data_IF_488611078390
#
_entry.id   IF_488611078390
#
_cell.length_a   1.000
_cell.length_b   1.000
_cell.length_c   1.000
_cell.angle_alpha   90.00
_cell.angle_beta   90.00
_cell.angle_gamma   90.00
#
_symmetry.space_group_name_H-M   'P 1'
#
loop_
_entity.id
_entity.type
_entity.pdbx_description
1 polymer ?
#
# COMPACT_ATOMS: atom_id res chain seq x y z
N UNK A 1 19.90 -9.83 -4.55
CA UNK A 1 18.51 -10.43 -4.26
C UNK A 1 17.58 -9.45 -4.60
N UNK A 2 16.38 -10.23 -4.97
CA UNK A 2 15.29 -9.27 -5.30
C UNK A 2 15.04 -8.81 -4.00
N UNK A 3 14.15 -7.38 -4.48
CA UNK A 3 13.62 -6.41 -3.19
C UNK A 3 12.42 -7.33 -2.42
N UNK A 4 11.70 -8.12 -2.89
CA UNK A 4 10.55 -9.28 -2.58
C UNK A 4 11.01 -10.38 -1.35
N UNK A 5 12.27 -10.92 -1.60
CA UNK A 5 13.31 -11.28 -0.84
C UNK A 5 13.29 -10.83 0.57
N UNK A 6 13.14 -9.45 0.84
CA UNK A 6 13.81 -8.37 2.15
C UNK A 6 12.31 -8.57 2.73
N UNK A 7 11.06 -8.36 2.21
CA UNK A 7 9.61 -8.83 2.94
C UNK A 7 9.90 -9.88 3.59
N UNK A 8 9.95 -10.66 3.09
CA UNK A 8 9.93 -12.33 3.13
C UNK A 8 10.71 -12.51 4.82
N UNK A 9 12.33 -12.20 4.33
CA UNK A 9 13.44 -11.84 5.30
C UNK A 9 12.83 -11.31 6.89
N UNK A 10 11.94 -10.04 6.44
CA UNK A 10 11.52 -9.42 7.53
C UNK A 10 10.27 -9.80 8.25
N UNK A 11 9.45 -10.22 7.49
CA UNK A 11 8.42 -11.01 7.74
C UNK A 11 8.71 -12.80 8.46
N UNK A 12 9.72 -13.24 8.81
CA UNK A 12 10.74 -14.35 9.54
C UNK A 12 11.57 -13.95 10.68
N UNK A 13 11.94 -12.34 10.56
CA UNK A 13 12.73 -12.05 11.48
C UNK A 13 12.00 -11.01 12.60
N UNK A 14 11.05 -10.23 12.12
CA UNK A 14 10.35 -9.31 12.69
C UNK A 14 8.69 -9.23 12.66
N UNK A 15 8.30 -10.67 12.18
CA UNK A 15 6.80 -10.41 12.06
C UNK A 15 5.86 -9.87 12.85
N UNK A 16 6.29 -9.84 14.15
CA UNK A 16 5.20 -9.18 15.24
C UNK A 16 5.05 -7.77 15.48
N UNK A 17 6.12 -6.91 14.57
CA UNK A 17 6.69 -5.78 14.47
C UNK A 17 5.96 -5.06 13.60
N UNK A 18 5.68 -4.22 14.01
CA UNK A 18 4.78 -2.94 12.73
C UNK A 18 5.50 -2.33 12.07
N UNK A 19 5.33 -2.64 10.55
CA UNK A 19 6.00 -2.20 9.52
C UNK A 19 5.31 -0.47 8.80
N UNK A 20 3.86 -0.47 8.70
CA UNK A 20 3.09 0.13 8.20
C UNK A 20 2.03 0.78 8.82
N UNK A 21 1.88 2.23 9.05
CA UNK A 21 0.98 2.45 9.68
C UNK A 21 -0.19 3.68 8.81
N UNK A 22 -1.16 3.33 8.97
CA UNK A 22 -2.02 4.41 8.46
C UNK A 22 -3.28 5.07 9.40
N UNK A 23 -3.13 6.70 8.93
CA UNK A 23 -4.10 7.35 10.16
C UNK A 23 -5.63 7.27 9.28
N UNK A 24 -6.53 6.51 9.91
CA UNK A 24 -8.15 6.68 9.72
C UNK A 24 -8.75 8.04 9.30
N UNK A 25 -8.70 8.33 7.99
CA UNK A 25 -9.46 9.40 7.56
C UNK A 25 -10.52 10.26 7.57
N UNK A 26 -11.07 8.94 8.13
CA UNK A 26 -13.11 8.74 8.09
C UNK A 26 -12.78 9.99 9.44
N UNK A 27 -11.82 9.89 10.64
CA UNK A 27 -12.31 10.67 11.61
C UNK A 27 -11.55 12.05 11.43
N UNK A 28 -10.69 12.25 10.20
CA UNK A 28 -9.89 13.47 9.63
C UNK A 28 -10.70 14.43 9.35
N UNK A 29 -12.27 13.87 8.40
CA UNK A 29 -12.90 14.15 7.29
C UNK A 29 -14.09 15.29 8.23
N UNK A 30 -13.99 15.18 9.54
CA UNK A 30 -15.19 16.01 10.50
C UNK A 30 -14.01 17.53 11.09
N UNK A 31 -12.84 17.43 10.71
CA UNK A 31 -12.41 19.31 10.90
C UNK A 31 -12.34 19.67 9.29
N UNK A 32 -13.16 20.28 9.11
CA UNK A 32 -12.72 21.32 7.65
C UNK A 32 -11.61 22.32 8.64
N UNK A 33 -10.52 21.82 8.62
CA UNK A 33 -9.44 22.56 9.06
C UNK A 33 -9.59 23.93 7.64
N UNK A 34 -9.88 24.82 7.67
CA UNK A 34 -9.58 25.97 7.09
C UNK A 34 -8.44 26.64 7.40
N UNK A 35 -7.18 26.69 6.24
CA UNK A 35 -6.09 27.06 6.23
C UNK A 35 -5.42 27.95 7.23
N UNK A 36 -6.65 28.84 7.62
CA UNK A 36 -6.64 30.02 8.94
C UNK A 36 -6.70 29.56 10.47
N UNK A 37 -7.13 28.46 10.45
CA UNK A 37 -7.00 27.82 12.00
C UNK A 37 -6.13 26.65 12.08
N UNK A 38 -4.24 27.28 12.40
CA UNK A 38 -3.10 26.35 12.26
C UNK A 38 -3.36 26.24 13.64
N UNK A 39 -4.05 25.18 14.54
CA UNK A 39 -3.42 24.59 15.40
C UNK A 39 -2.64 23.47 14.93
N UNK A 40 -1.51 23.54 15.88
CA UNK A 40 -0.29 22.78 15.47
C UNK A 40 -1.27 21.60 16.70
N UNK A 41 -1.32 20.52 15.74
CA UNK A 41 -2.10 19.18 16.36
C UNK A 41 -1.05 18.71 16.29
N UNK A 42 -0.25 18.54 17.65
CA UNK A 42 0.80 17.38 18.10
C UNK A 42 0.04 15.84 17.27
N UNK A 43 1.49 15.85 16.28
CA UNK A 43 1.28 14.21 15.27
C UNK A 43 1.52 12.83 16.06
N UNK A 44 0.69 13.20 17.45
CA UNK A 44 0.66 11.85 17.75
C UNK A 44 -0.64 11.81 17.32
N UNK A 45 -1.22 10.71 16.77
CA UNK A 45 -2.48 10.59 16.63
C UNK A 45 -2.94 9.12 17.92
N UNK A 46 -3.78 10.07 18.34
CA UNK A 46 -4.37 9.06 19.25
C UNK A 46 -5.04 7.50 18.33
N UNK A 47 -4.79 6.50 19.36
CA UNK A 47 -5.05 4.84 18.92
C UNK A 47 -6.36 4.62 18.08
N UNK A 48 -7.17 5.76 18.30
CA UNK A 48 -8.88 5.95 17.34
C UNK A 48 -8.23 6.11 15.89
N UNK A 49 -7.00 6.72 15.75
CA UNK A 49 -7.21 7.33 14.29
C UNK A 49 -5.52 6.44 13.48
N UNK A 50 -5.49 5.61 13.88
CA UNK A 50 -4.34 4.47 13.72
C UNK A 50 -4.80 3.22 13.65
N UNK A 51 -4.51 2.88 12.08
CA UNK A 51 -4.20 1.25 11.73
C UNK A 51 -3.31 0.58 11.50
N UNK A 52 -2.73 -0.55 12.07
CA UNK A 52 -0.98 -0.17 11.84
C UNK A 52 -1.27 -1.87 11.22
N UNK A 53 0.23 -2.23 10.35
CA UNK A 53 -0.01 -3.52 9.69
C UNK A 53 1.54 -3.94 10.21
N UNK A 54 1.29 -5.51 11.10
CA UNK A 54 2.63 -6.12 11.12
C UNK A 54 3.43 -6.49 9.64
N UNK A 55 5.26 -6.88 10.15
CA UNK A 55 5.88 -7.54 8.66
C UNK A 55 4.94 -8.67 8.35
N UNK A 56 4.13 -9.84 9.52
CA UNK A 56 3.59 -10.36 9.13
C UNK A 56 2.16 -10.50 8.03
N UNK A 57 1.38 -9.78 8.50
CA UNK A 57 0.10 -9.43 8.39
C UNK A 57 0.74 -8.93 6.17
N UNK A 58 1.63 -8.19 6.06
CA UNK A 58 2.19 -7.23 5.17
C UNK A 58 2.48 -8.48 3.85
N UNK A 59 2.92 -9.24 4.38
CA UNK A 59 4.08 -10.28 3.84
C UNK A 59 2.96 -11.21 3.22
N UNK A 60 1.63 -11.61 4.34
CA UNK A 60 0.85 -12.37 3.91
C UNK A 60 -0.51 -11.66 3.51
N UNK A 61 -0.80 -10.68 3.09
CA UNK A 61 -1.70 -9.61 2.07
C UNK A 61 -0.70 -9.92 0.89
N UNK A 62 0.58 -9.73 0.33
CA UNK A 62 1.15 -9.52 -0.61
C UNK A 62 1.13 -10.97 -1.38
N UNK A 63 1.48 -11.84 -0.72
CA UNK A 63 1.01 -13.36 -1.17
C UNK A 63 0.03 -13.65 -1.60
N UNK A 64 -1.31 -13.32 -0.83
CA UNK A 64 -2.58 -13.65 -1.15
C UNK A 64 -2.76 -13.02 -2.63
N UNK A 65 -2.53 -11.49 -2.51
CA UNK A 65 -2.28 -11.38 -3.76
C UNK A 65 -1.56 -11.63 -5.42
N UNK A 66 -0.59 -11.95 -5.06
CA UNK A 66 0.35 -12.73 -6.22
C UNK A 66 -0.15 -13.79 -6.44
N UNK A 67 -0.73 -14.89 -5.70
CA UNK A 67 -1.56 -15.93 -5.61
C UNK A 67 -2.87 -15.84 -6.35
N UNK A 68 -3.65 -14.92 -6.50
CA UNK A 68 -5.09 -14.09 -7.27
C UNK A 68 -4.34 -13.97 -8.16
N UNK A 69 -3.38 -12.91 -8.50
CA UNK A 69 -2.82 -12.69 -10.03
C UNK A 69 -2.20 -14.04 -10.71
N UNK A 70 -1.61 -14.43 -10.18
CA UNK A 70 -1.06 -16.01 -10.82
C UNK A 70 -2.13 -16.55 -11.20
N UNK A 71 -3.77 -16.96 -10.40
CA UNK A 71 -4.69 -17.71 -10.98
C UNK A 71 -5.21 -16.97 -12.11
N UNK A 72 -5.53 -15.84 -12.04
CA UNK A 72 -5.73 -14.81 -13.13
C UNK A 72 -4.99 -14.97 -14.60
N UNK A 73 -3.73 -15.76 -14.35
CA UNK A 73 -2.93 -15.34 -15.90
C UNK A 73 -1.81 -14.63 -16.03
N UNK A 74 -1.53 -13.90 -15.01
CA UNK A 74 -0.61 -13.22 -15.16
C UNK A 74 0.64 -13.78 -15.15
N UNK A 75 1.39 -13.27 -15.62
CA UNK A 75 2.91 -13.93 -16.27
C UNK A 75 4.14 -12.93 -15.89
N UNK A 76 5.89 -13.65 -15.61
CA UNK A 76 6.41 -12.74 -15.32
C UNK A 76 6.63 -12.20 -16.69
N UNK A 77 6.99 -10.79 -16.41
CA UNK A 77 7.18 -9.99 -17.53
C UNK A 77 5.75 -8.95 -18.15
N UNK A 78 4.52 -9.25 -17.32
CA UNK A 78 3.19 -8.53 -17.85
C UNK A 78 3.11 -7.62 -16.87
N UNK A 79 2.63 -6.52 -17.06
CA UNK A 79 2.13 -5.20 -16.59
C UNK A 79 1.13 -5.57 -16.01
N UNK A 80 1.31 -4.80 -14.61
CA UNK A 80 0.07 -4.56 -13.88
C UNK A 80 -0.17 -2.95 -13.26
N UNK A 81 -1.09 -2.16 -13.53
CA UNK A 81 -1.16 -0.98 -13.25
C UNK A 81 -1.65 -1.13 -11.51
N UNK A 82 -1.26 0.20 -11.02
CA UNK A 82 -2.17 0.66 -9.82
C UNK A 82 -2.65 2.05 -9.77
N UNK A 83 -3.79 2.07 -9.65
CA UNK A 83 -4.13 3.55 -9.69
C UNK A 83 -4.98 3.51 -7.94
N UNK A 84 -4.30 3.79 -7.26
CA UNK A 84 -4.52 3.65 -5.99
C UNK A 84 -4.20 5.17 -5.04
N UNK A 85 -4.60 5.42 -4.42
CA UNK A 85 -4.40 6.69 -3.60
C UNK A 85 -3.25 5.92 -2.12
N UNK A 86 -2.58 6.73 -1.61
CA UNK A 86 -2.17 6.12 -0.68
C UNK A 86 -2.74 5.16 0.46
N UNK A 87 -2.48 4.26 0.84
CA UNK A 87 -3.07 3.88 1.83
C UNK A 87 -2.50 2.76 2.34
N UNK A 88 -2.92 2.45 3.24
CA UNK A 88 -2.39 0.85 4.10
C UNK A 88 -1.56 -0.07 3.35
N UNK A 89 -2.79 -0.72 2.20
CA UNK A 89 -2.13 -1.66 0.96
C UNK A 89 -1.76 -1.45 -0.03
N UNK A 90 -0.95 0.07 -0.21
CA UNK A 90 -0.85 0.48 -1.40
C UNK A 90 0.66 -0.87 -1.71
N UNK A 91 1.55 -0.53 -0.71
CA UNK A 91 2.39 -1.80 -0.26
C UNK A 91 2.22 -3.37 -0.57
N UNK A 92 1.40 -3.82 -0.01
CA UNK A 92 1.08 -5.44 -0.22
C UNK A 92 0.93 -5.17 -1.31
N UNK A 93 -0.17 -4.67 -2.11
CA UNK A 93 -0.63 -4.72 -3.21
C UNK A 93 0.88 -4.61 -4.59
N UNK A 94 1.68 -3.87 -3.92
CA UNK A 94 2.93 -2.91 -5.18
C UNK A 94 3.93 -4.30 -4.66
N UNK A 95 4.17 -4.77 -3.74
CA UNK A 95 4.69 -5.91 -3.43
C UNK A 95 4.69 -7.41 -3.86
N UNK A 96 3.18 -7.96 -3.78
CA UNK A 96 1.89 -8.97 -4.62
C UNK A 96 2.41 -9.23 -6.03
N UNK A 97 2.46 -7.77 -6.44
CA UNK A 97 2.55 -7.85 -7.85
C UNK A 97 4.12 -8.16 -8.71
N UNK A 98 4.92 -7.58 -7.93
CA UNK A 98 6.55 -8.12 -7.83
C UNK A 98 6.96 -9.43 -7.22
N UNK A 99 6.10 -9.97 -6.59
CA UNK A 99 6.73 -11.03 -6.14
C UNK A 99 5.63 -12.51 -7.16
N UNK A 100 5.03 -11.68 -8.40
CA UNK A 100 4.84 -12.87 -9.56
C UNK A 100 5.72 -12.75 -10.66
N UNK A 101 6.48 -11.73 -10.60
CA UNK A 101 7.76 -11.40 -11.53
C UNK A 101 6.85 -10.43 -12.34
N UNK A 102 5.77 -9.85 -12.09
CA UNK A 102 5.24 -9.09 -13.24
C UNK A 102 5.47 -7.44 -12.75
N UNK A 103 6.04 -6.63 -13.77
CA UNK A 103 6.27 -5.36 -13.55
C UNK A 103 5.26 -4.62 -13.13
N UNK A 104 5.18 -3.85 -12.25
CA UNK A 104 4.11 -2.87 -11.23
C UNK A 104 4.41 -1.38 -11.81
N UNK A 105 3.27 -1.05 -12.51
CA UNK A 105 2.62 0.51 -12.76
C UNK A 105 1.93 1.23 -12.25
N UNK A 106 2.91 2.02 -11.48
CA UNK A 106 2.13 3.16 -9.96
C UNK A 106 1.81 4.41 -11.38
N UNK A 107 0.20 4.70 -11.12
CA UNK A 107 -0.28 5.90 -12.31
C UNK A 107 -0.89 6.91 -11.16
N UNK A 108 -0.61 8.03 -11.07
CA UNK A 108 -1.01 9.11 -10.07
C UNK A 108 -2.50 9.04 -10.51
N UNK A 109 -3.35 8.48 -9.05
CA UNK A 109 -4.98 8.73 -8.85
C UNK A 109 -5.62 9.65 -9.09
N UNK A 110 -4.54 11.11 -9.75
CA UNK A 110 -5.28 12.12 -10.22
C UNK A 110 -5.52 12.49 -11.67
N UNK A 111 -4.94 11.50 -12.47
CA UNK A 111 -4.97 10.77 -14.06
C UNK A 111 -6.28 10.75 -14.40
N UNK A 112 -6.56 11.64 -15.10
CA UNK A 112 -7.96 11.74 -16.08
C UNK A 112 -7.68 10.16 -17.06
N UNK A 113 -9.30 9.99 -17.66
CA UNK A 113 -9.06 8.86 -18.47
C UNK A 113 -8.54 8.84 -19.10
N UNK A 114 -8.08 10.12 -20.21
CA UNK A 114 -7.29 9.98 -21.06
C UNK A 114 -5.71 9.99 -20.82
N UNK A 115 -5.18 10.89 -19.91
CA UNK A 115 -3.87 10.31 -19.43
C UNK A 115 -3.98 8.73 -18.99
N UNK A 116 -4.47 8.23 -18.30
CA UNK A 116 -4.23 6.21 -18.13
C UNK A 116 -4.24 5.92 -19.52
N UNK A 117 -5.20 5.96 -20.53
CA UNK A 117 -5.29 5.87 -21.70
C UNK A 117 -4.01 5.98 -22.48
N UNK A 118 -3.50 7.03 -22.73
CA UNK A 118 -1.87 7.62 -23.19
C UNK A 118 -1.12 6.42 -22.12
N UNK A 119 -0.98 6.43 -20.57
CA UNK A 119 -0.25 5.29 -20.24
C UNK A 119 -0.15 3.92 -20.65
#
# INVERSE_FOLDING_TARGET
>A
MPITEFLVRNARLYGDEICLTEINKELQERHNITWRDYELIENNPKGEYRVDMTWHVFNEKANRLANLLLKRGIKKGDKVAILLMNCLEWLPIYFGILKTGAVAVPLNFRYSAEEIKYC
#
